data_IF_828981261546
#
_entry.id   IF_828981261546
#
_cell.length_a   1.000
_cell.length_b   1.000
_cell.length_c   1.000
_cell.angle_alpha   90.00
_cell.angle_beta   90.00
_cell.angle_gamma   90.00
#
_symmetry.space_group_name_H-M   'P 1'
#
loop_
_entity.id
_entity.type
_entity.pdbx_description
1 polymer ?
#
# COMPACT_ATOMS: atom_id res chain seq x y z
N UNK A 1 -25.12 -8.92 -12.31
CA UNK A 1 -25.26 -9.89 -11.00
C UNK A 1 -24.00 -9.23 -10.12
N UNK A 2 -24.96 -8.90 -8.59
CA UNK A 2 -24.41 -8.32 -7.68
C UNK A 2 -23.19 -9.06 -6.86
N UNK A 3 -22.03 -9.64 -6.76
CA UNK A 3 -21.64 -10.04 -5.71
C UNK A 3 -21.47 -9.93 -4.51
N UNK A 4 -21.94 -8.57 -4.43
CA UNK A 4 -21.86 -7.86 -3.40
C UNK A 4 -22.88 -8.67 -1.74
N UNK A 5 -23.65 -8.91 -2.71
CA UNK A 5 -24.93 -9.46 -1.26
C UNK A 5 -24.80 -11.03 -0.72
N UNK A 6 -24.29 -11.86 -1.64
CA UNK A 6 -23.75 -13.31 -1.23
C UNK A 6 -22.48 -13.47 -0.37
N UNK A 7 -21.28 -12.29 -0.54
CA UNK A 7 -20.19 -12.56 0.24
C UNK A 7 -19.91 -11.96 1.79
N UNK A 8 -21.34 -11.50 2.38
CA UNK A 8 -21.62 -10.24 3.02
C UNK A 8 -20.89 -9.03 3.21
N UNK A 9 -20.09 -9.07 1.93
CA UNK A 9 -19.49 -7.26 1.50
C UNK A 9 -20.71 -5.95 1.29
N UNK A 10 -20.30 -5.55 2.37
CA UNK A 10 -20.79 -4.05 2.86
C UNK A 10 -20.45 -3.39 1.80
N UNK A 11 -21.10 -2.28 0.44
CA UNK A 11 -20.22 -1.17 0.21
C UNK A 11 -19.38 -0.78 0.40
N UNK A 12 -19.04 -0.40 1.79
CA UNK A 12 -18.48 0.41 2.51
C UNK A 12 -16.75 -0.30 3.00
N UNK A 13 -16.65 -1.29 2.57
CA UNK A 13 -15.49 -2.00 3.08
C UNK A 13 -14.70 -3.08 2.22
N UNK A 14 -14.37 -2.06 0.96
CA UNK A 14 -13.73 -2.93 -0.27
C UNK A 14 -12.22 -2.44 -0.18
N UNK A 15 -11.64 -1.60 1.59
CA UNK A 15 -10.51 -1.39 1.40
C UNK A 15 -9.41 -2.56 1.79
N UNK A 16 -8.98 -3.46 1.44
CA UNK A 16 -7.97 -4.11 1.86
C UNK A 16 -6.93 -3.58 1.61
N UNK A 17 -6.88 -2.50 2.97
CA UNK A 17 -5.29 -2.03 3.00
C UNK A 17 -4.54 -2.66 4.50
N UNK A 18 -3.30 -2.86 4.81
CA UNK A 18 -2.69 -3.38 5.80
C UNK A 18 -1.38 -2.32 6.36
N UNK A 19 -2.25 -1.84 7.29
CA UNK A 19 -1.09 -0.40 7.79
C UNK A 19 -0.31 -0.89 8.72
N UNK A 20 1.40 -0.18 8.23
CA UNK A 20 2.54 -0.40 9.48
C UNK A 20 2.28 1.01 9.89
N UNK A 21 2.96 1.07 11.32
CA UNK A 21 3.08 2.09 11.88
C UNK A 21 4.64 1.94 12.72
N UNK A 22 5.06 3.03 12.81
CA UNK A 22 6.49 3.41 13.36
C UNK A 22 6.29 3.30 15.29
N UNK A 23 7.44 2.40 15.30
CA UNK A 23 7.17 1.98 17.16
C UNK A 23 6.44 0.43 17.40
N UNK A 24 5.90 0.32 15.81
CA UNK A 24 5.45 -1.22 16.36
C UNK A 24 3.59 -1.39 16.63
N UNK A 25 3.47 0.27 16.41
CA UNK A 25 1.87 0.37 17.02
C UNK A 25 1.09 -0.49 15.69
N UNK A 26 0.27 -1.35 15.85
CA UNK A 26 -0.53 -2.17 15.13
C UNK A 26 -2.29 -1.43 15.30
N UNK A 27 -1.87 -0.51 14.47
CA UNK A 27 -3.88 -0.35 13.71
C UNK A 27 -4.83 -1.50 14.92
N UNK A 28 -5.80 -0.69 15.36
CA UNK A 28 -6.98 -1.96 15.82
C UNK A 28 -7.41 -2.01 14.69
N UNK A 29 -7.59 -2.16 13.55
CA UNK A 29 -8.18 -2.42 12.55
C UNK A 29 -7.14 -3.35 11.46
N UNK A 30 -5.68 -3.72 11.91
CA UNK A 30 -4.46 -4.09 10.68
C UNK A 30 -4.06 -5.14 11.95
N UNK A 31 -4.74 -6.17 12.16
CA UNK A 31 -4.07 -8.01 12.90
C UNK A 31 -4.16 -8.57 12.05
N UNK A 32 -3.90 -9.79 12.89
CA UNK A 32 -3.55 -11.24 12.53
C UNK A 32 -5.09 -11.67 12.31
N UNK A 33 -6.02 -11.26 13.34
CA UNK A 33 -7.44 -11.48 12.91
C UNK A 33 -8.13 -11.13 11.56
N UNK A 34 -7.99 -9.94 11.40
CA UNK A 34 -8.24 -9.22 10.20
C UNK A 34 -7.72 -9.74 8.93
N UNK A 35 -6.75 -10.37 8.76
CA UNK A 35 -5.81 -11.76 8.12
C UNK A 35 -6.44 -12.67 7.48
N UNK A 36 -6.62 -13.16 9.03
CA UNK A 36 -7.29 -14.75 8.91
C UNK A 36 -8.84 -14.48 8.31
N UNK A 37 -9.66 -13.51 8.60
CA UNK A 37 -11.00 -13.05 7.97
C UNK A 37 -10.97 -12.80 7.03
N UNK A 38 -9.91 -12.27 5.73
CA UNK A 38 -9.88 -11.85 4.82
C UNK A 38 -9.38 -13.30 3.85
N UNK A 39 -8.85 -14.14 4.16
CA UNK A 39 -8.44 -15.40 3.70
C UNK A 39 -10.11 -16.31 3.80
N UNK A 40 -10.51 -16.25 4.52
CA UNK A 40 -11.14 -17.17 5.00
C UNK A 40 -12.24 -17.20 4.03
N UNK A 41 -13.14 -14.95 3.66
CA UNK A 41 -13.82 -14.99 2.67
C UNK A 41 -13.23 -15.26 1.17
N UNK A 42 -11.64 -15.11 1.18
CA UNK A 42 -11.83 -15.59 0.00
C UNK A 42 -11.96 -16.79 -0.30
N UNK A 43 -11.77 -17.71 0.14
CA UNK A 43 -11.76 -19.17 0.07
C UNK A 43 -13.44 -19.38 0.22
N UNK A 44 -14.23 -18.82 0.71
CA UNK A 44 -15.44 -19.01 0.02
C UNK A 44 -16.04 -18.19 -1.22
N UNK A 45 -15.70 -17.00 -1.46
CA UNK A 45 -15.58 -16.52 -2.75
C UNK A 45 -14.84 -17.50 -3.49
N UNK A 46 -14.09 -18.16 -3.62
CA UNK A 46 -13.42 -19.31 -4.72
C UNK A 46 -13.84 -20.75 -4.65
N UNK A 47 -14.51 -20.94 -3.70
CA UNK A 47 -15.49 -22.36 -3.74
C UNK A 47 -17.11 -21.89 -4.32
N UNK A 48 -17.16 -21.01 -3.82
CA UNK A 48 -18.46 -20.19 -4.43
C UNK A 48 -18.59 -19.92 -6.11
N UNK A 49 -17.70 -19.98 -6.80
CA UNK A 49 -17.28 -19.16 -8.00
C UNK A 49 -16.39 -20.58 -8.84
N UNK A 50 -16.12 -21.59 -8.34
CA UNK A 50 -14.93 -22.73 -8.99
C UNK A 50 -15.75 -22.81 -10.25
N UNK A 51 -14.47 -22.93 -10.93
CA UNK A 51 -14.75 -23.19 -13.01
C UNK A 51 -15.02 -21.77 -13.30
N UNK A 52 -15.73 -20.91 -12.61
CA UNK A 52 -16.11 -19.67 -13.43
C UNK A 52 -15.31 -18.97 -13.37
N UNK A 53 -14.70 -18.34 -12.11
CA UNK A 53 -13.82 -17.07 -12.13
C UNK A 53 -12.15 -17.92 -11.19
N UNK A 54 -11.22 -16.93 -11.79
CA UNK A 54 -9.97 -17.43 -10.77
C UNK A 54 -10.08 -16.33 -10.32
N UNK A 55 -10.37 -16.34 -8.84
CA UNK A 55 -10.12 -15.24 -7.95
C UNK A 55 -8.44 -14.98 -6.60
N UNK A 56 -7.78 -14.30 -7.38
CA UNK A 56 -6.47 -14.10 -6.75
C UNK A 56 -6.52 -13.41 -5.37
N UNK A 57 -5.53 -13.36 -4.39
CA UNK A 57 -5.56 -12.42 -2.83
C UNK A 57 -4.68 -11.46 -3.53
N UNK A 58 -4.98 -10.54 -3.28
CA UNK A 58 -4.30 -9.25 -2.80
C UNK A 58 -4.68 -8.32 -1.87
N UNK A 59 -3.59 -7.87 -1.46
CA UNK A 59 -3.11 -6.88 -0.49
C UNK A 59 -2.37 -5.38 -0.56
N UNK A 60 -3.32 -4.32 -0.31
CA UNK A 60 -2.20 -3.03 -0.35
C UNK A 60 -1.55 -2.65 1.25
N UNK A 61 -0.05 -2.88 1.31
CA UNK A 61 0.52 -2.59 2.68
C UNK A 61 1.00 -1.32 2.47
N UNK A 62 0.23 -0.63 3.21
CA UNK A 62 0.63 0.57 3.64
C UNK A 62 1.84 0.57 4.78
N UNK A 63 2.90 1.44 4.51
CA UNK A 63 4.05 1.84 5.04
C UNK A 63 5.19 0.57 5.62
N UNK A 64 5.39 -0.30 4.25
CA UNK A 64 6.32 -1.65 4.64
C UNK A 64 7.46 -1.14 5.17
N UNK A 65 8.01 -0.29 4.78
CA UNK A 65 9.56 0.52 5.10
C UNK A 65 9.45 1.11 6.72
N UNK A 66 8.58 1.08 7.69
CA UNK A 66 8.55 1.75 8.67
C UNK A 66 8.80 -0.32 9.75
N UNK A 67 8.98 -0.94 9.65
CA UNK A 67 8.67 -2.22 9.79
C UNK A 67 9.08 -3.51 9.10
N UNK A 68 10.25 -3.18 8.05
CA UNK A 68 10.54 -4.24 7.37
C UNK A 68 10.50 -5.77 7.59
N UNK A 69 11.34 -5.83 8.69
CA UNK A 69 10.95 -7.66 9.54
C UNK A 69 9.36 -7.93 9.71
N UNK A 70 8.27 -7.42 10.54
CA UNK A 70 7.73 -7.13 10.72
C UNK A 70 6.42 -7.84 9.36
N UNK A 71 7.07 -6.51 8.16
CA UNK A 71 5.72 -6.73 7.08
C UNK A 71 6.36 -8.07 5.91
N UNK A 72 7.90 -8.60 6.51
CA UNK A 72 8.38 -10.20 5.68
C UNK A 72 7.44 -11.00 6.47
N UNK A 73 7.34 -11.01 7.66
CA UNK A 73 6.62 -12.01 8.67
C UNK A 73 5.14 -12.17 8.00
N UNK A 74 5.18 -10.98 7.96
CA UNK A 74 3.17 -10.60 7.87
C UNK A 74 2.91 -11.34 6.42
N UNK A 75 3.64 -10.66 5.56
CA UNK A 75 3.43 -10.99 3.43
C UNK A 75 3.70 -12.81 3.96
N UNK A 76 5.09 -13.01 4.55
CA UNK A 76 5.23 -14.56 4.11
C UNK A 76 4.23 -15.72 5.21
N UNK A 77 3.57 -15.19 6.29
CA UNK A 77 2.48 -15.98 6.91
C UNK A 77 1.41 -16.36 5.85
N UNK A 78 0.92 -15.75 4.76
CA UNK A 78 -0.33 -16.22 4.04
C UNK A 78 0.33 -16.06 2.42
N UNK A 79 -0.59 -17.22 1.57
CA UNK A 79 -0.37 -17.16 0.27
C UNK A 79 -0.95 -15.96 -0.62
N UNK A 80 -0.06 -14.70 -0.72
CA UNK A 80 -0.80 -13.64 -1.42
C UNK A 80 -0.27 -13.57 -2.84
N UNK A 81 -1.37 -13.78 -3.80
CA UNK A 81 -1.01 -13.78 -5.26
C UNK A 81 -0.33 -12.35 -5.84
N UNK A 82 -0.95 -11.55 -5.01
CA UNK A 82 0.11 -10.22 -5.50
C UNK A 82 -0.14 -8.82 -4.16
N UNK A 83 0.75 -8.07 -3.99
CA UNK A 83 1.18 -7.06 -2.97
C UNK A 83 1.44 -5.80 -3.52
N UNK A 84 0.56 -4.64 -3.22
CA UNK A 84 0.89 -3.86 -3.75
C UNK A 84 1.12 -2.58 -2.30
N UNK A 85 2.60 -1.83 -2.46
CA UNK A 85 3.10 -1.51 -1.77
C UNK A 85 2.84 0.27 -1.55
N UNK A 86 2.13 0.76 -0.40
CA UNK A 86 1.83 2.27 -0.72
C UNK A 86 2.43 3.00 0.95
N UNK A 87 2.42 4.71 0.35
CA UNK A 87 2.60 5.49 1.58
C UNK A 87 1.46 6.38 1.76
N UNK A 88 0.72 6.51 2.96
CA UNK A 88 -0.64 7.18 3.20
C UNK A 88 -0.57 7.87 4.31
N UNK A 89 0.87 7.87 5.23
CA UNK A 89 1.86 8.09 6.54
C UNK A 89 2.88 9.50 6.45
N UNK A 90 3.32 9.95 6.29
CA UNK A 90 4.16 10.59 7.28
C UNK A 90 4.43 10.34 8.53
N UNK A 91 5.48 9.48 9.08
CA UNK A 91 5.42 9.32 10.73
C UNK A 91 4.55 8.16 11.10
N UNK A 92 3.32 8.95 12.15
CA UNK A 92 2.16 7.83 11.68
C UNK A 92 0.70 8.68 11.70
N UNK A 93 1.32 9.96 11.17
CA UNK A 93 0.22 11.02 10.90
C UNK A 93 0.18 10.50 8.99
N UNK A 94 -1.93 10.54 9.14
CA UNK A 94 -2.55 10.06 8.12
C UNK A 94 -2.28 11.38 6.91
N UNK A 95 -1.71 11.17 5.75
CA UNK A 95 -1.77 12.04 4.99
C UNK A 95 -3.07 12.81 4.97
N UNK A 96 -4.85 12.35 4.74
CA UNK A 96 -5.74 12.89 5.41
C UNK A 96 -5.79 14.43 6.75
N UNK A 97 -4.86 13.87 7.55
CA UNK A 97 -4.64 14.43 9.00
C UNK A 97 -3.73 15.91 9.12
N UNK A 98 -3.28 15.67 7.58
CA UNK A 98 -2.34 17.17 7.89
C UNK A 98 -3.19 18.32 7.11
N UNK A 99 -2.33 19.54 7.25
CA UNK A 99 -2.90 20.71 6.95
C UNK A 99 -2.06 21.32 5.71
N UNK A 100 -2.32 20.97 4.68
CA UNK A 100 -2.30 21.12 3.37
C UNK A 100 -2.39 22.99 3.31
N UNK A 101 -1.01 23.58 3.40
CA UNK A 101 -0.97 25.21 3.08
C UNK A 101 0.21 25.53 2.39
N UNK A 102 0.06 26.85 1.54
CA UNK A 102 1.36 27.41 0.92
C UNK A 102 2.49 27.17 1.88
N UNK A 103 3.02 27.25 3.16
CA UNK A 103 3.81 27.25 3.61
C UNK A 103 4.30 25.56 4.50
N UNK A 104 3.09 24.97 4.36
CA UNK A 104 3.66 23.21 4.39
C UNK A 104 3.62 22.40 3.47
N UNK A 105 3.24 22.91 2.33
CA UNK A 105 3.15 21.49 1.36
C UNK A 105 4.45 21.25 0.57
N UNK A 106 5.14 21.93 1.17
CA UNK A 106 6.71 21.52 0.70
C UNK A 106 7.32 20.82 1.46
N UNK A 107 7.14 20.83 2.62
CA UNK A 107 7.79 20.04 3.64
C UNK A 107 7.18 18.49 3.65
N UNK A 108 5.62 18.51 3.47
CA UNK A 108 5.05 17.54 3.09
C UNK A 108 4.96 16.70 1.83
N UNK A 109 5.33 17.13 0.64
CA UNK A 109 5.64 16.71 -0.37
C UNK A 109 7.03 16.10 -0.76
N UNK A 110 8.27 17.01 0.01
CA UNK A 110 9.56 16.51 0.41
C UNK A 110 9.85 15.05 1.22
N UNK A 111 9.13 14.93 2.04
CA UNK A 111 8.57 14.05 3.58
C UNK A 111 7.71 12.57 2.71
N UNK A 112 6.99 12.71 1.95
CA UNK A 112 5.96 11.85 0.79
C UNK A 112 7.43 10.85 0.31
N UNK A 113 7.66 11.65 -0.38
CA UNK A 113 9.01 11.23 -1.65
C UNK A 113 9.97 10.36 -0.89
N UNK A 114 10.27 11.05 0.32
CA UNK A 114 11.32 10.40 1.02
C UNK A 114 10.78 8.89 1.60
N UNK A 115 10.01 9.27 1.91
CA UNK A 115 8.74 7.75 2.02
C UNK A 115 8.94 6.74 1.34
N UNK A 116 8.34 7.55 -0.01
CA UNK A 116 8.24 6.48 -0.95
C UNK A 116 9.71 5.90 -1.46
N UNK A 117 10.70 6.24 -1.31
CA UNK A 117 12.00 6.24 -1.87
C UNK A 117 12.63 4.73 -1.10
N UNK A 118 12.06 5.25 0.47
CA UNK A 118 12.43 4.32 1.45
C UNK A 118 11.72 2.96 1.27
N UNK A 119 10.61 2.89 0.94
CA UNK A 119 9.56 1.99 0.61
C UNK A 119 10.25 1.15 -1.07
N UNK A 120 10.87 1.67 -1.78
CA UNK A 120 11.31 1.47 -3.14
C UNK A 120 12.56 0.25 -2.59
N UNK A 121 13.39 1.03 -1.63
CA UNK A 121 14.25 0.13 -1.38
C UNK A 121 14.13 -0.91 -0.70
N UNK A 122 12.65 -1.49 0.31
CA UNK A 122 12.41 -2.43 1.08
C UNK A 122 11.81 -3.47 0.03
N UNK A 123 11.64 -3.17 -1.26
CA UNK A 123 11.48 -4.52 -2.44
C UNK A 123 10.34 -5.33 -2.32
N UNK A 124 9.66 -5.39 -0.66
CA UNK A 124 8.97 -6.51 -0.76
C UNK A 124 7.12 -6.93 -1.13
N UNK A 125 7.20 -6.52 -2.74
CA UNK A 125 6.00 -6.00 -3.13
C UNK A 125 6.07 -6.37 -4.47
N UNK A 126 4.98 -6.46 -4.97
CA UNK A 126 5.01 -6.40 -6.69
C UNK A 126 4.49 -5.52 -7.37
N UNK A 127 3.89 -4.21 -6.92
CA UNK A 127 3.73 -2.84 -7.02
C UNK A 127 3.68 -2.03 -5.91
N UNK A 128 4.63 -1.31 -6.81
CA UNK A 128 4.07 0.33 -6.05
C UNK A 128 2.91 1.06 -6.43
N UNK A 129 2.14 1.39 -5.13
CA UNK A 129 0.82 2.40 -5.18
C UNK A 129 1.30 4.16 -6.06
N UNK A 130 0.16 4.43 -5.29
CA UNK A 130 0.20 5.75 -5.85
C UNK A 130 1.41 6.73 -5.59
N UNK A 131 1.75 7.57 -6.37
CA UNK A 131 3.26 8.24 -6.21
C UNK A 131 2.94 9.24 -6.10
N UNK A 132 0.99 9.84 -5.92
CA UNK A 132 0.76 11.04 -6.06
C UNK A 132 0.13 11.32 -5.38
N UNK A 133 0.09 10.48 -4.06
CA UNK A 133 -1.24 10.55 -3.22
C UNK A 133 -1.29 11.92 -2.25
N UNK A 134 -0.45 12.90 -2.28
CA UNK A 134 -0.56 13.92 -1.26
C UNK A 134 -1.02 14.97 -2.30
N UNK A 135 -0.85 15.47 -3.62
CA UNK A 135 -1.64 16.02 -4.52
C UNK A 135 -3.56 15.78 -4.89
N UNK A 136 -3.43 14.73 -4.22
CA UNK A 136 -5.23 14.54 -3.75
C UNK A 136 -5.52 15.87 -2.77
N UNK A 137 -4.43 16.13 -1.42
CA UNK A 137 -5.18 16.66 -0.52
C UNK A 137 -4.93 18.24 -0.75
N UNK A 138 -3.51 18.51 -1.86
CA UNK A 138 -2.97 19.62 -2.35
C UNK A 138 -4.69 20.53 -2.78
N UNK A 139 -4.97 19.79 -3.90
CA UNK A 139 -6.15 20.26 -4.61
C UNK A 139 -7.21 20.49 -4.12
N UNK A 140 -7.75 19.31 -2.65
CA UNK A 140 -8.80 19.77 -1.80
C UNK A 140 -8.14 20.88 -0.93
N UNK A 141 -7.43 21.33 -0.89
CA UNK A 141 -6.90 22.72 0.00
C UNK A 141 -6.62 23.81 -1.15
N UNK A 142 -7.20 23.90 -2.38
CA UNK A 142 -6.76 24.84 -3.62
C UNK A 142 -5.52 25.38 -3.96
N UNK A 143 -4.20 24.06 -3.58
CA UNK A 143 -2.81 24.45 -3.68
C UNK A 143 -2.88 24.00 -5.25
N UNK A 144 -1.90 24.98 -5.64
CA UNK A 144 -1.20 24.62 -7.06
C UNK A 144 -0.76 22.75 -7.15
N UNK A 145 -1.28 22.05 -8.27
CA UNK A 145 -0.51 21.12 -8.32
C UNK A 145 0.95 20.79 -9.54
N UNK A 146 1.63 21.01 -8.84
CA UNK A 146 3.69 21.22 -9.53
C UNK A 146 3.97 20.07 -9.39
N UNK A 147 3.47 19.57 -10.38
CA UNK A 147 4.42 17.99 -11.29
C UNK A 147 5.94 18.21 -11.61
N UNK A 148 6.15 19.03 -12.08
CA UNK A 148 6.94 19.49 -12.61
C UNK A 148 8.69 19.43 -11.59
N UNK A 149 8.10 20.16 -10.21
CA UNK A 149 9.25 20.24 -9.18
C UNK A 149 9.36 18.66 -8.80
N UNK A 150 9.06 17.96 -8.92
CA UNK A 150 8.94 16.01 -8.50
C UNK A 150 9.24 15.70 -9.05
N UNK A 151 9.44 15.94 -10.61
CA UNK A 151 9.89 15.26 -11.78
C UNK A 151 10.95 13.93 -11.23
N UNK A 152 12.26 14.88 -11.34
CA UNK A 152 13.75 14.11 -10.00
C UNK A 152 13.23 12.72 -9.05
N UNK A 153 12.49 13.12 -8.04
CA UNK A 153 12.10 12.05 -7.04
C UNK A 153 11.48 10.94 -7.47
N UNK A 154 10.17 11.46 -8.53
CA UNK A 154 9.78 10.11 -9.32
C UNK A 154 10.26 9.41 -10.20
N UNK A 155 10.97 9.64 -10.71
CA UNK A 155 11.95 9.10 -11.36
C UNK A 155 13.48 8.38 -10.74
N UNK A 156 13.29 8.91 -9.36
CA UNK A 156 14.18 8.20 -8.75
C UNK A 156 13.59 7.07 -7.95
N UNK A 157 12.39 6.99 -7.64
CA UNK A 157 11.58 5.71 -7.06
C UNK A 157 11.07 4.78 -7.67
N UNK A 158 10.87 5.23 -9.02
CA UNK A 158 10.73 4.52 -10.49
C UNK A 158 12.14 3.30 -10.23
N UNK A 159 13.19 4.57 -10.70
CA UNK A 159 14.39 3.73 -10.79
C UNK A 159 14.37 2.69 -9.80
N UNK A 160 14.58 2.57 -8.70
CA UNK A 160 15.20 2.00 -7.46
C UNK A 160 13.74 0.85 -7.27
N UNK A 161 12.72 0.88 -7.39
CA UNK A 161 11.51 -0.14 -7.53
C UNK A 161 11.57 -1.35 -8.84
N UNK A 162 12.02 -0.94 -9.94
CA UNK A 162 12.42 -1.36 -11.45
C UNK A 162 13.53 -2.43 -10.76
N UNK A 163 14.55 -2.08 -10.09
CA UNK A 163 16.02 -2.63 -9.56
C UNK A 163 15.68 -3.99 -8.30
N UNK A 164 14.84 -3.25 -7.56
CA UNK A 164 14.09 -4.01 -6.56
C UNK A 164 13.85 -5.49 -7.07
N UNK A 165 12.98 -5.48 -8.22
CA UNK A 165 12.22 -6.43 -8.85
C UNK A 165 13.01 -7.25 -9.59
N UNK A 166 14.56 -6.83 -9.63
CA UNK A 166 15.57 -8.00 -11.00
C UNK A 166 16.29 -8.45 -10.06
N UNK A 167 16.79 -7.75 -8.39
CA UNK A 167 16.97 -8.30 -7.36
C UNK A 167 16.24 -9.74 -6.91
N UNK A 168 15.33 -9.67 -6.08
CA UNK A 168 13.99 -10.55 -6.11
C UNK A 168 14.25 -11.79 -7.03
N UNK A 169 13.19 -11.60 -8.45
CA UNK A 169 13.63 -12.43 -9.15
C UNK A 169 14.74 -13.78 -9.52
N UNK A 170 16.35 -12.72 -9.45
CA UNK A 170 17.37 -13.46 -9.47
C UNK A 170 17.44 -14.44 -8.72
N UNK A 171 17.30 -14.48 -6.97
CA UNK A 171 17.04 -15.31 -5.79
C UNK A 171 16.09 -16.29 -5.84
N UNK A 172 15.10 -16.57 -7.02
CA UNK A 172 14.26 -17.98 -6.82
C UNK A 172 14.22 -18.58 -8.19
N UNK A 173 15.53 -18.23 -8.93
CA UNK A 173 15.67 -18.86 -9.75
C UNK A 173 16.97 -20.28 -9.66
N UNK A 174 18.27 -19.67 -7.85
CA UNK A 174 19.12 -20.63 -7.95
C UNK A 174 18.12 -21.80 -6.97
#
# INVERSE_FOLDING_TARGET
MQCSHSCGYRRDRIYRHYEFYAGGITGKYFNREYLIRYFEELDKCRQMYEGRLIIRSAMEFGQLHLDPEKASGIIKSRPFDYLIGSVHKIGNIDLSQMEFREDTVQEIADAYYSHLLKLARTGDFDCMGHLDLYKRHCRKAGLPDDYDKYEDRIVQVLTRSLRGERELRSTHQG
#
